data_IF_081729614116
#
_entry.id   IF_081729614116
#
_cell.length_a   1.000
_cell.length_b   1.000
_cell.length_c   1.000
_cell.angle_alpha   90.00
_cell.angle_beta   90.00
_cell.angle_gamma   90.00
#
_symmetry.space_group_name_H-M   'P 1'
#
loop_
_entity.id
_entity.type
_entity.pdbx_description
1 polymer ?
#
# COMPACT_ATOMS: atom_id res chain seq x y z
N UNK A 1 -18.94 -19.93 -27.59
CA UNK A 1 -20.24 -18.67 -27.40
C UNK A 1 -20.75 -19.21 -25.96
N UNK A 2 -20.35 -18.52 -25.09
CA UNK A 2 -21.03 -18.08 -23.79
C UNK A 2 -22.06 -17.65 -23.71
N UNK A 3 -23.21 -17.45 -23.23
CA UNK A 3 -23.90 -16.19 -22.67
C UNK A 3 -23.63 -15.25 -21.22
N UNK A 4 -22.59 -14.42 -21.47
CA UNK A 4 -22.60 -13.45 -20.12
C UNK A 4 -23.90 -13.07 -19.19
N UNK A 5 -24.22 -14.01 -18.28
CA UNK A 5 -25.68 -13.50 -17.58
C UNK A 5 -25.07 -12.33 -16.45
N UNK A 6 -25.98 -11.56 -16.60
CA UNK A 6 -25.91 -10.10 -16.02
C UNK A 6 -27.01 -11.07 -14.85
N UNK A 7 -26.62 -10.84 -13.71
CA UNK A 7 -27.49 -11.05 -12.42
C UNK A 7 -28.59 -9.82 -12.51
N UNK A 8 -29.83 -10.27 -12.55
CA UNK A 8 -30.79 -9.47 -12.54
C UNK A 8 -30.94 -8.98 -11.07
N UNK A 9 -30.91 -7.50 -11.12
CA UNK A 9 -31.01 -6.43 -9.98
C UNK A 9 -32.11 -7.30 -9.48
N UNK A 10 -32.72 -8.32 -8.14
CA UNK A 10 -33.70 -8.57 -7.79
C UNK A 10 -34.81 -7.68 -7.47
N UNK A 11 -35.66 -7.69 -7.33
CA UNK A 11 -37.06 -6.61 -6.86
C UNK A 11 -36.69 -6.26 -5.48
N UNK A 12 -36.03 -5.31 -5.55
CA UNK A 12 -35.35 -4.37 -4.41
C UNK A 12 -36.83 -3.82 -3.03
N UNK A 13 -37.97 -3.90 -4.14
CA UNK A 13 -39.44 -3.38 -3.54
C UNK A 13 -39.69 -4.12 -2.45
N UNK A 14 -39.53 -5.72 -2.77
CA UNK A 14 -39.78 -6.85 -2.24
C UNK A 14 -39.01 -7.25 -0.89
N UNK A 15 -37.90 -6.56 -0.35
CA UNK A 15 -37.45 -5.97 0.87
C UNK A 15 -37.59 -5.41 1.64
N UNK A 16 -38.77 -3.68 0.81
CA UNK A 16 -39.13 -2.85 1.35
C UNK A 16 -38.17 -1.82 1.04
N UNK A 17 -37.03 -2.27 0.22
CA UNK A 17 -35.61 -0.78 -0.02
C UNK A 17 -36.15 -0.11 -1.63
N UNK A 18 -36.11 1.12 -1.53
CA UNK A 18 -36.13 2.28 -2.77
C UNK A 18 -34.94 2.09 -3.58
N UNK A 19 -34.90 2.07 -4.91
CA UNK A 19 -33.64 2.22 -5.68
C UNK A 19 -33.01 3.13 -6.12
N UNK A 20 -31.77 3.18 -5.62
CA UNK A 20 -31.21 4.44 -6.13
C UNK A 20 -30.97 4.98 -6.68
N UNK A 21 -31.63 4.29 -7.91
CA UNK A 21 -31.62 5.12 -10.20
C UNK A 21 -30.23 5.14 -10.04
N UNK A 22 -29.20 4.71 -9.97
CA UNK A 22 -27.81 4.75 -10.32
C UNK A 22 -26.86 3.80 -10.65
N UNK A 23 -25.88 3.74 -11.91
CA UNK A 23 -25.53 2.71 -11.90
C UNK A 23 -24.76 2.04 -11.19
N UNK A 24 -23.92 2.44 -9.99
CA UNK A 24 -22.90 1.95 -9.32
C UNK A 24 -23.45 1.61 -7.98
N UNK A 25 -25.16 2.28 -7.66
CA UNK A 25 -26.01 2.06 -6.33
C UNK A 25 -27.22 1.57 -6.88
N UNK A 26 -27.70 0.21 -6.08
CA UNK A 26 -28.54 -0.62 -6.66
C UNK A 26 -29.76 0.15 -5.17
N UNK A 27 -29.72 0.62 -4.08
CA UNK A 27 -30.84 0.58 -3.06
C UNK A 27 -30.36 2.33 -2.63
N UNK A 28 -31.07 2.59 -2.01
CA UNK A 28 -31.20 3.82 -1.12
C UNK A 28 -31.91 3.02 0.48
N UNK A 29 -32.05 3.65 1.52
CA UNK A 29 -32.57 3.25 2.96
C UNK A 29 -32.40 4.36 3.53
N UNK A 30 -33.40 5.13 4.05
CA UNK A 30 -33.92 5.93 4.90
C UNK A 30 -33.48 4.93 6.70
N UNK A 31 -32.54 5.88 7.49
CA UNK A 31 -32.85 5.04 8.86
C UNK A 31 -33.97 5.57 9.31
N UNK A 32 -34.29 4.60 10.67
CA UNK A 32 -35.72 4.94 11.55
C UNK A 32 -35.37 5.63 12.34
N UNK A 33 -33.93 5.77 12.88
CA UNK A 33 -33.60 6.32 14.00
C UNK A 33 -33.00 7.77 14.03
N UNK A 34 -33.00 8.39 12.76
CA UNK A 34 -32.91 9.79 12.73
C UNK A 34 -32.97 10.17 11.04
N UNK A 35 -32.99 11.23 10.62
CA UNK A 35 -33.06 11.75 9.47
C UNK A 35 -31.70 11.08 8.63
N UNK A 36 -31.15 10.32 8.81
CA UNK A 36 -29.83 9.82 8.20
C UNK A 36 -30.43 8.63 6.91
N UNK A 37 -29.24 8.54 5.93
CA UNK A 37 -29.77 7.67 5.05
C UNK A 37 -28.83 6.87 4.59
N UNK A 38 -28.88 5.65 3.56
CA UNK A 38 -27.70 4.99 3.57
C UNK A 38 -27.82 4.47 2.20
N UNK A 39 -26.88 4.13 1.19
CA UNK A 39 -27.44 3.65 -0.13
C UNK A 39 -25.68 2.55 -0.16
N UNK A 40 -26.41 1.62 -1.40
CA UNK A 40 -25.64 0.73 -0.72
C UNK A 40 -25.95 0.27 -2.75
N UNK A 41 -24.38 -0.48 -2.85
CA UNK A 41 -24.19 -0.86 -4.02
C UNK A 41 -22.92 -2.31 -4.27
N UNK A 42 -22.50 -2.73 -5.46
CA UNK A 42 -21.62 -3.86 -5.67
C UNK A 42 -21.18 -3.69 -6.76
N UNK A 43 -19.91 -3.84 -6.84
CA UNK A 43 -18.68 -2.89 -7.78
C UNK A 43 -18.00 -4.24 -8.35
N UNK A 44 -18.19 -4.94 -9.41
CA UNK A 44 -17.19 -5.70 -10.33
C UNK A 44 -16.50 -5.14 -11.68
N UNK A 45 -15.47 -5.86 -11.63
CA UNK A 45 -14.98 -5.46 -13.32
C UNK A 45 -16.11 -6.45 -14.18
N UNK A 46 -16.84 -7.36 -13.58
CA UNK A 46 -17.68 -8.24 -14.59
C UNK A 46 -18.59 -7.62 -14.56
N UNK A 47 -19.53 -6.77 -13.60
CA UNK A 47 -20.18 -6.14 -13.98
C UNK A 47 -20.33 -4.68 -14.72
N UNK A 48 -19.26 -4.07 -14.08
CA UNK A 48 -18.77 -2.97 -15.04
C UNK A 48 -17.49 -2.50 -15.50
N UNK A 49 -17.65 -3.41 -16.68
CA UNK A 49 -16.17 -3.43 -17.49
C UNK A 49 -15.40 -2.45 -17.64
N UNK A 50 -16.30 -1.26 -17.82
CA UNK A 50 -15.35 0.61 -17.68
C UNK A 50 -14.23 0.42 -16.52
N UNK A 51 -14.51 0.20 -15.31
CA UNK A 51 -13.78 0.15 -14.44
C UNK A 51 -12.21 -0.30 -14.21
N UNK A 52 -12.29 -1.72 -15.63
CA UNK A 52 -10.91 -1.57 -15.89
C UNK A 52 -10.21 -1.15 -16.27
N UNK A 53 -10.46 -0.09 -16.90
CA UNK A 53 -9.92 0.92 -17.90
C UNK A 53 -9.20 2.24 -16.97
N UNK A 54 -9.31 1.92 -15.81
CA UNK A 54 -8.93 3.50 -15.01
C UNK A 54 -7.41 2.21 -13.85
N UNK A 55 -6.51 2.20 -14.67
CA UNK A 55 -5.66 1.67 -13.83
C UNK A 55 -4.72 2.84 -13.58
N UNK A 56 -3.84 2.19 -12.42
CA UNK A 56 -2.66 2.76 -11.34
C UNK A 56 -2.00 2.58 -11.14
N UNK A 57 -0.74 2.44 -11.60
CA UNK A 57 0.25 1.33 -10.88
C UNK A 57 0.15 -0.23 -10.80
N UNK A 58 -0.57 -0.47 -12.33
CA UNK A 58 -1.23 -1.99 -12.69
C UNK A 58 -2.36 -1.97 -11.40
N UNK A 59 -2.72 -1.10 -10.73
CA UNK A 59 -3.75 -1.96 -10.32
C UNK A 59 -5.15 -1.00 -10.66
N UNK A 60 -6.80 -1.46 -11.16
CA UNK A 60 -7.73 -0.98 -10.90
C UNK A 60 -8.32 -0.75 -9.79
N UNK A 61 -8.06 0.89 -9.83
CA UNK A 61 -8.54 1.31 -8.96
C UNK A 61 -10.05 2.52 -9.47
N UNK A 62 -10.72 2.67 -8.55
CA UNK A 62 -12.19 3.15 -8.84
C UNK A 62 -11.53 4.75 -8.66
N UNK A 63 -11.84 5.46 -10.06
CA UNK A 63 -11.65 6.71 -10.09
C UNK A 63 -11.98 7.86 -9.12
N UNK A 64 -11.48 8.72 -8.07
CA UNK A 64 -11.86 9.98 -7.47
C UNK A 64 -13.18 10.37 -7.80
N UNK A 65 -13.20 10.58 -8.95
CA UNK A 65 -14.84 11.22 -9.55
C UNK A 65 -15.89 9.99 -9.24
N UNK A 66 -15.74 8.77 -9.79
CA UNK A 66 -16.81 7.86 -8.87
C UNK A 66 -16.97 8.26 -7.54
N UNK A 67 -15.95 8.46 -6.93
CA UNK A 67 -16.82 8.97 -5.50
C UNK A 67 -17.32 10.10 -5.25
N UNK A 68 -17.00 11.29 -6.30
CA UNK A 68 -17.45 11.93 -6.24
C UNK A 68 -19.19 12.54 -6.64
N UNK A 69 -19.50 11.35 -7.90
CA UNK A 69 -20.68 11.27 -8.23
C UNK A 69 -21.47 10.39 -7.62
N UNK A 70 -21.12 9.15 -6.53
CA UNK A 70 -21.52 8.72 -5.47
C UNK A 70 -22.19 9.78 -4.24
N UNK A 71 -21.25 10.62 -4.09
CA UNK A 71 -21.66 11.80 -3.23
C UNK A 71 -22.96 12.76 -3.49
N UNK A 72 -22.44 13.02 -5.10
CA UNK A 72 -24.03 13.71 -5.58
C UNK A 72 -25.36 13.33 -5.32
N UNK A 73 -25.29 11.85 -5.95
CA UNK A 73 -26.73 10.81 -5.82
C UNK A 73 -26.70 10.93 -4.70
N UNK A 74 -25.49 10.89 -3.22
CA UNK A 74 -26.12 10.89 -2.18
C UNK A 74 -26.61 12.27 -1.53
N UNK A 75 -26.36 13.40 -2.01
CA UNK A 75 -26.75 15.02 -1.90
C UNK A 75 -28.33 14.45 -2.27
N UNK A 76 -28.45 14.55 -3.54
CA UNK A 76 -30.12 14.98 -3.96
C UNK A 76 -31.05 13.42 -3.64
N UNK A 77 -30.59 12.36 -2.74
CA UNK A 77 -31.47 11.60 -1.91
C UNK A 77 -31.43 12.35 -0.79
N UNK A 78 -30.92 13.15 -0.30
CA UNK A 78 -30.56 13.88 1.09
C UNK A 78 -31.32 15.26 1.01
N UNK A 79 -31.59 15.68 -0.10
CA UNK A 79 -32.18 16.87 -0.43
C UNK A 79 -31.19 18.48 -0.33
N UNK A 80 -29.98 18.12 -0.68
CA UNK A 80 -28.57 19.13 -0.77
C UNK A 80 -28.66 19.03 -1.87
N UNK A 81 -27.93 20.33 -2.39
CA UNK A 81 -27.48 20.66 -3.90
C UNK A 81 -26.47 20.73 -4.36
N UNK A 82 -25.03 20.33 -2.98
CA UNK A 82 -23.63 20.47 -2.84
C UNK A 82 -22.95 19.70 -2.12
N UNK A 83 -22.04 19.07 -3.13
CA UNK A 83 -21.18 18.68 -2.16
C UNK A 83 -20.24 20.01 -2.25
N UNK A 84 -19.91 20.25 -0.28
CA UNK A 84 -19.51 21.47 0.19
C UNK A 84 -17.70 21.31 -0.01
N UNK A 85 -17.48 19.84 0.85
CA UNK A 85 -16.13 19.17 0.90
C UNK A 85 -16.35 17.40 0.75
N UNK A 86 -15.24 16.93 0.02
CA UNK A 86 -14.74 15.71 0.09
C UNK A 86 -14.05 15.22 -0.15
N UNK A 87 -13.35 14.94 0.95
CA UNK A 87 -11.70 14.15 1.22
C UNK A 87 -11.46 13.05 0.83
N UNK A 88 -10.70 12.31 -0.07
CA UNK A 88 -10.56 10.91 -0.65
C UNK A 88 -9.23 10.46 0.59
N UNK A 89 -9.73 9.32 1.01
CA UNK A 89 -8.77 8.78 2.21
C UNK A 89 -8.09 7.41 1.59
N UNK A 90 -8.33 6.39 1.54
CA UNK A 90 -8.25 5.42 1.05
C UNK A 90 -8.32 5.11 -0.44
N UNK A 91 -8.03 4.68 -1.27
CA UNK A 91 -7.98 4.16 -2.88
C UNK A 91 -8.65 2.91 -2.24
N UNK A 92 -9.55 2.77 -3.64
CA UNK A 92 -10.71 1.37 -3.53
C UNK A 92 -10.07 0.61 -4.80
N UNK A 93 -9.04 0.00 -4.45
CA UNK A 93 -8.65 -1.16 -5.19
C UNK A 93 -10.12 -2.20 -5.74
N UNK A 94 -10.34 -2.57 -7.19
CA UNK A 94 -11.40 -3.36 -7.16
C UNK A 94 -10.42 -4.65 -7.64
N UNK A 95 -11.00 -5.83 -6.94
CA UNK A 95 -9.92 -7.31 -6.97
C UNK A 95 -10.39 -7.68 -8.80
N UNK A 96 -9.53 -8.36 -9.24
CA UNK A 96 -9.82 -9.29 -10.63
C UNK A 96 -10.83 -10.06 -11.04
N UNK A 97 -10.84 -10.55 -10.20
CA UNK A 97 -12.05 -11.79 -9.73
C UNK A 97 -12.73 -11.33 -8.29
N UNK A 98 -14.28 -11.56 -8.35
CA UNK A 98 -14.76 -11.19 -6.95
C UNK A 98 -15.95 -9.88 -7.07
N UNK A 99 -15.87 -9.07 -6.40
CA UNK A 99 -16.75 -7.82 -6.22
C UNK A 99 -16.45 -7.22 -4.79
N UNK A 100 -16.91 -6.37 -4.65
CA UNK A 100 -16.72 -5.53 -3.97
C UNK A 100 -18.51 -4.72 -3.13
N UNK A 101 -18.39 -5.14 -1.62
CA UNK A 101 -19.87 -4.25 -1.43
C UNK A 101 -19.10 -2.38 -1.31
N UNK A 102 -20.36 -1.32 -1.79
CA UNK A 102 -20.10 -0.65 -1.62
C UNK A 102 -21.13 0.50 -0.58
N UNK A 103 -21.03 1.18 0.27
CA UNK A 103 -22.26 2.08 1.39
C UNK A 103 -21.67 3.55 1.29
N UNK A 104 -22.56 4.11 1.03
CA UNK A 104 -22.74 5.52 1.48
C UNK A 104 -23.60 5.74 2.25
N UNK A 105 -23.19 6.93 3.28
CA UNK A 105 -24.00 6.82 4.18
C UNK A 105 -23.62 8.81 4.54
N UNK A 106 -25.00 9.24 4.76
CA UNK A 106 -25.67 9.93 4.73
C UNK A 106 -25.77 10.77 6.50
N UNK A 107 -25.66 11.38 7.03
CA UNK A 107 -26.24 11.36 8.60
C UNK A 107 -27.39 12.75 8.28
N UNK A 108 -27.85 12.62 9.53
CA UNK A 108 -28.95 13.74 9.80
C UNK A 108 -28.23 15.16 9.24
N UNK A 109 -29.10 15.93 9.37
CA UNK A 109 -28.86 17.69 9.48
C UNK A 109 -28.31 18.27 10.63
N UNK A 110 -27.45 19.03 10.34
CA UNK A 110 -27.05 19.88 11.56
C UNK A 110 -28.11 21.17 11.76
N UNK A 111 -27.37 21.82 12.47
CA UNK A 111 -28.42 23.24 12.99
C UNK A 111 -28.59 24.09 11.69
N UNK A 112 -27.70 23.87 10.61
CA UNK A 112 -27.57 24.50 9.69
C UNK A 112 -28.12 24.22 8.09
N UNK A 113 -28.55 22.79 8.76
CA UNK A 113 -28.71 21.84 7.21
C UNK A 113 -27.93 21.23 6.63
N UNK A 114 -26.23 21.20 7.12
CA UNK A 114 -25.64 19.97 6.17
C UNK A 114 -25.24 19.28 7.15
N UNK A 115 -24.95 17.90 6.31
CA UNK A 115 -25.21 16.87 6.65
C UNK A 115 -23.49 16.14 5.90
N UNK A 116 -22.81 15.26 7.30
CA UNK A 116 -21.97 14.69 7.05
C UNK A 116 -22.13 13.63 5.52
N UNK A 117 -21.14 13.32 4.93
CA UNK A 117 -21.16 12.05 4.23
C UNK A 117 -20.27 11.39 4.10
N UNK A 118 -19.85 9.75 3.88
CA UNK A 118 -19.12 9.03 4.08
C UNK A 118 -19.09 7.65 2.91
N UNK A 119 -18.12 7.37 2.51
CA UNK A 119 -18.14 6.29 1.26
C UNK A 119 -17.01 5.34 1.85
N UNK A 120 -17.73 4.03 1.86
CA UNK A 120 -17.12 2.72 2.45
C UNK A 120 -16.86 1.69 1.50
N UNK A 121 -15.58 0.92 1.79
CA UNK A 121 -16.09 -0.63 0.91
C UNK A 121 -15.44 -1.74 1.81
N UNK A 122 -15.86 -2.87 0.91
CA UNK A 122 -15.41 -4.11 2.28
C UNK A 122 -15.64 -5.50 0.96
N UNK A 123 -14.61 -6.28 0.73
CA UNK A 123 -14.97 -7.29 -0.26
C UNK A 123 -16.14 -8.18 -0.20
N UNK A 124 -16.76 -8.53 -1.33
CA UNK A 124 -18.03 -9.19 -0.80
C UNK A 124 -17.97 -10.74 -0.83
N UNK A 125 -18.94 -11.30 -0.35
CA UNK A 125 -18.69 -12.75 0.20
C UNK A 125 -17.73 -13.02 1.22
N UNK A 126 -17.73 -11.95 1.95
CA UNK A 126 -17.08 -12.03 3.33
C UNK A 126 -17.61 -12.16 4.42
N UNK A 127 -17.46 -12.86 5.89
CA UNK A 127 -18.59 -12.75 6.78
C UNK A 127 -18.99 -11.34 7.48
N UNK A 128 -20.04 -10.84 7.99
CA UNK A 128 -19.92 -9.55 8.55
C UNK A 128 -18.94 -9.05 9.31
N UNK A 129 -18.31 -9.45 9.55
CA UNK A 129 -17.10 -9.66 10.97
C UNK A 129 -16.03 -8.66 9.89
N UNK A 130 -15.84 -8.80 8.80
CA UNK A 130 -14.94 -7.58 8.09
C UNK A 130 -15.00 -6.26 8.38
N UNK A 131 -14.05 -5.99 8.57
CA UNK A 131 -14.05 -4.52 8.69
C UNK A 131 -14.36 -3.95 7.47
N UNK A 132 -14.83 -2.37 7.49
CA UNK A 132 -15.20 -1.64 6.39
C UNK A 132 -14.07 -0.79 6.26
N UNK A 133 -13.70 -0.29 4.73
CA UNK A 133 -12.55 0.98 4.40
C UNK A 133 -12.79 1.77 3.93
N UNK A 134 -12.96 2.90 4.68
CA UNK A 134 -13.06 4.32 4.40
C UNK A 134 -12.44 4.88 3.07
N UNK A 135 -13.05 5.05 2.14
CA UNK A 135 -12.54 5.90 1.01
C UNK A 135 -13.05 7.30 0.47
N UNK A 136 -13.87 8.08 1.47
CA UNK A 136 -14.35 9.27 1.39
C UNK A 136 -14.85 9.46 2.68
N UNK A 137 -14.86 10.97 2.65
CA UNK A 137 -15.18 11.69 3.92
C UNK A 137 -15.59 13.06 3.19
N UNK A 138 -17.04 13.48 3.87
CA UNK A 138 -17.36 15.35 3.72
C UNK A 138 -18.28 15.51 4.37
N UNK A 139 -18.79 16.61 3.51
CA UNK A 139 -19.75 17.22 3.75
C UNK A 139 -20.95 18.30 2.79
N UNK A 140 -22.12 17.49 2.75
CA UNK A 140 -23.36 18.07 1.75
C UNK A 140 -23.83 19.33 2.31
N UNK A 141 -24.01 20.23 1.77
CA UNK A 141 -24.60 21.42 1.98
C UNK A 141 -26.20 21.35 1.64
N UNK A 142 -27.09 22.41 1.80
CA UNK A 142 -28.43 22.42 1.18
C UNK A 142 -28.13 23.62 0.16
N UNK A 143 -29.39 24.13 -0.38
CA UNK A 143 -29.23 24.80 -1.42
C UNK A 143 -28.99 25.67 -0.95
N UNK A 144 -28.05 26.50 -1.80
CA UNK A 144 -27.55 27.97 -1.42
C UNK A 144 -27.44 28.70 -2.64
N UNK A 145 -28.55 28.91 -3.75
CA UNK A 145 -28.74 30.16 -4.65
C UNK A 145 -28.16 29.44 -6.02
N UNK A 146 -29.15 30.21 -6.89
CA UNK A 146 -28.17 29.74 -8.16
C UNK A 146 -26.23 30.16 -8.01
N UNK A 147 -25.44 29.52 -8.62
CA UNK A 147 -24.00 29.58 -8.81
C UNK A 147 -24.45 30.44 -9.78
N UNK A 148 -22.83 31.28 -10.03
CA UNK A 148 -22.52 31.53 -10.98
C UNK A 148 -22.53 31.08 -12.29
N UNK A 149 -23.53 31.39 -13.70
CA UNK A 149 -23.24 30.91 -14.67
C UNK A 149 -21.88 31.41 -15.51
N UNK A 150 -21.01 31.18 -15.30
CA UNK A 150 -19.88 31.20 -16.97
C UNK A 150 -20.46 30.36 -18.16
N UNK A 151 -20.84 30.97 -18.80
CA UNK A 151 -21.08 30.51 -20.21
C UNK A 151 -20.28 30.08 -20.91
N UNK A 152 -19.51 29.22 -21.31
CA UNK A 152 -18.47 28.61 -22.16
C UNK A 152 -19.45 28.31 -23.40
N UNK A 153 -20.03 29.21 -23.98
CA UNK A 153 -20.81 29.46 -25.33
C UNK A 153 -20.16 29.94 -26.57
N UNK A 154 -18.86 30.72 -26.40
CA UNK A 154 -17.75 30.93 -27.22
C UNK A 154 -16.58 30.32 -27.48
N UNK A 155 -16.81 29.40 -28.32
CA UNK A 155 -15.71 27.98 -28.81
C UNK A 155 -15.32 27.73 -29.77
N UNK A 156 -13.72 27.80 -30.05
CA UNK A 156 -13.02 27.31 -29.00
C UNK A 156 -12.83 28.84 -28.26
N UNK A 157 -11.96 29.13 -27.20
CA UNK A 157 -11.88 30.18 -26.47
C UNK A 157 -11.49 31.45 -27.17
N UNK A 158 -11.39 32.34 -27.39
CA UNK A 158 -10.80 33.74 -28.23
C UNK A 158 -9.46 33.39 -27.52
N UNK A 159 -8.40 33.81 -28.39
CA UNK A 159 -6.93 34.69 -27.93
C UNK A 159 -6.13 33.22 -26.88
N UNK A 160 -6.82 31.97 -27.43
CA UNK A 160 -6.36 30.90 -26.78
C UNK A 160 -5.45 30.02 -27.56
N UNK A 161 -4.24 29.54 -27.58
CA UNK A 161 -3.01 28.68 -28.30
C UNK A 161 -3.39 27.00 -27.97
N UNK A 162 -3.82 26.45 -29.00
CA UNK A 162 -3.65 25.26 -28.91
C UNK A 162 -2.89 24.56 -28.49
N UNK A 163 -2.70 23.41 -27.59
CA UNK A 163 -1.73 22.43 -27.01
C UNK A 163 -1.60 21.18 -28.00
N UNK A 164 -0.55 20.48 -28.35
CA UNK A 164 -0.62 19.30 -29.08
C UNK A 164 -0.59 18.18 -28.14
N UNK A 165 -1.34 16.75 -28.02
CA UNK A 165 -1.60 15.71 -27.81
C UNK A 165 -1.38 14.60 -27.65
N UNK A 166 -0.29 14.77 -29.11
CA UNK A 166 0.55 13.59 -29.09
C UNK A 166 1.30 12.49 -27.96
N UNK A 167 0.85 11.61 -28.33
CA UNK A 167 2.15 11.07 -26.98
C UNK A 167 1.54 10.75 -25.54
N UNK A 168 0.49 11.63 -25.15
CA UNK A 168 0.10 11.99 -23.94
C UNK A 168 -0.19 11.07 -23.13
N UNK A 169 -1.09 10.30 -23.49
CA UNK A 169 -1.50 8.93 -22.79
C UNK A 169 -0.29 7.99 -22.86
N UNK A 170 -0.01 7.90 -23.81
CA UNK A 170 2.11 6.96 -23.78
C UNK A 170 2.22 7.38 -22.56
N UNK A 171 2.65 8.73 -22.69
CA UNK A 171 3.76 9.36 -21.12
C UNK A 171 2.87 8.98 -20.01
N UNK A 172 1.70 9.57 -20.28
CA UNK A 172 1.04 8.74 -18.55
C UNK A 172 0.76 7.61 -18.74
N UNK A 173 1.25 6.39 -19.27
CA UNK A 173 0.93 5.14 -18.56
C UNK A 173 2.43 4.77 -18.35
N UNK A 174 3.53 5.57 -19.32
CA UNK A 174 5.06 5.46 -18.67
C UNK A 174 5.24 5.52 -17.40
N UNK A 175 4.22 6.98 -16.61
CA UNK A 175 4.05 7.71 -15.60
C UNK A 175 3.17 6.42 -14.60
N UNK A 176 3.02 5.06 -14.66
CA UNK A 176 2.01 4.14 -14.36
C UNK A 176 0.68 4.57 -14.64
N UNK A 177 -0.18 5.77 -14.88
CA UNK A 177 -1.42 5.72 -15.38
C UNK A 177 -1.64 5.06 -16.66
N UNK A 178 -2.18 4.04 -16.36
CA UNK A 178 -2.68 3.13 -17.71
C UNK A 178 -4.47 3.02 -17.64
N UNK A 179 -4.88 4.39 -18.43
CA UNK A 179 -5.88 4.74 -18.73
C UNK A 179 -6.47 4.40 -19.83
N UNK A 180 -7.43 3.04 -20.01
CA UNK A 180 -8.37 2.64 -21.09
C UNK A 180 -8.79 3.39 -21.87
N UNK A 181 -9.73 3.30 -23.08
CA UNK A 181 -10.55 3.84 -24.39
C UNK A 181 -11.20 5.02 -23.38
N UNK A 182 -11.84 4.81 -22.77
CA UNK A 182 -12.98 5.11 -21.94
C UNK A 182 -12.68 6.56 -21.12
N UNK A 183 -11.56 6.35 -20.32
CA UNK A 183 -10.74 7.75 -19.47
C UNK A 183 -9.66 7.95 -20.77
N UNK A 184 -9.79 7.85 -21.90
CA UNK A 184 -9.27 8.67 -23.46
C UNK A 184 -9.86 9.31 -23.55
N UNK A 185 -10.29 10.40 -23.15
CA UNK A 185 -11.62 11.23 -23.65
C UNK A 185 -11.36 12.48 -24.11
N UNK A 186 -10.03 13.15 -23.51
CA UNK A 186 -9.28 14.47 -23.98
C UNK A 186 -9.01 14.40 -25.49
N UNK A 187 -9.97 15.55 -25.59
CA UNK A 187 -10.13 15.41 -27.35
C UNK A 187 -8.88 16.80 -27.80
N UNK A 188 -9.26 18.40 -26.91
CA UNK A 188 -8.20 19.33 -27.64
C UNK A 188 -8.20 19.71 -26.45
N UNK A 189 -7.14 20.60 -26.49
CA UNK A 189 -6.66 21.39 -25.32
C UNK A 189 -6.23 22.82 -25.94
N UNK A 190 -6.50 24.16 -24.90
CA UNK A 190 -6.12 25.48 -25.35
C UNK A 190 -5.55 26.02 -24.14
N UNK A 191 -4.77 27.10 -24.22
CA UNK A 191 -4.27 27.75 -23.22
C UNK A 191 -4.43 28.82 -23.46
N UNK A 192 -4.74 29.72 -22.23
CA UNK A 192 -4.70 31.30 -22.78
C UNK A 192 -4.14 32.05 -21.06
N UNK A 193 -3.01 32.42 -21.07
CA UNK A 193 -2.47 32.69 -19.68
C UNK A 193 -2.51 31.69 -19.06
N UNK A 194 -2.82 31.92 -18.07
CA UNK A 194 -3.09 30.98 -16.40
C UNK A 194 -4.44 30.18 -16.74
N UNK A 195 -5.25 30.13 -17.64
CA UNK A 195 -6.81 29.80 -18.26
C UNK A 195 -6.10 28.28 -19.29
N UNK A 196 -6.57 26.89 -18.60
CA UNK A 196 -6.71 25.97 -19.50
C UNK A 196 -8.07 25.35 -20.03
N UNK A 197 -8.42 25.13 -21.46
CA UNK A 197 -9.29 24.60 -21.63
C UNK A 197 -9.14 23.48 -22.44
N UNK A 198 -10.73 22.92 -22.37
CA UNK A 198 -10.41 21.20 -22.64
C UNK A 198 -11.86 21.12 -23.24
N UNK A 199 -11.59 20.09 -24.65
CA UNK A 199 -12.98 19.62 -24.80
C UNK A 199 -12.39 17.86 -24.85
N UNK A 200 -13.36 17.60 -23.72
CA UNK A 200 -13.17 15.94 -23.08
C UNK A 200 -15.09 15.03 -23.88
N UNK A 201 -14.96 14.07 -24.24
CA UNK A 201 -16.44 13.76 -24.94
C UNK A 201 -15.69 11.78 -24.59
N UNK A 202 -16.93 11.32 -24.32
CA UNK A 202 -16.80 9.54 -24.14
C UNK A 202 -17.03 9.15 -25.66
N UNK A 203 -16.34 7.91 -25.79
CA UNK A 203 -16.70 7.14 -27.12
C UNK A 203 -18.30 7.07 -27.15
N UNK A 204 -18.28 7.03 -28.97
CA UNK A 204 -19.92 6.91 -29.18
C UNK A 204 -20.24 5.60 -28.22
N UNK A 205 -21.83 5.66 -28.24
CA UNK A 205 -22.53 3.86 -28.08
C UNK A 205 -22.09 4.36 -26.22
N UNK A 206 -21.62 4.84 -25.45
CA UNK A 206 -21.13 4.73 -23.69
C UNK A 206 -22.66 5.61 -22.96
N UNK A 207 -23.89 4.59 -22.59
CA UNK A 207 -24.73 4.83 -21.90
C UNK A 207 -23.61 5.82 -20.53
N UNK A 208 -24.41 6.78 -20.64
CA UNK A 208 -23.99 7.96 -19.41
C UNK A 208 -24.86 8.61 -18.57
N UNK A 209 -26.23 7.53 -19.17
CA UNK A 209 -27.72 7.54 -17.78
C UNK A 209 -27.48 7.30 -16.72
N UNK A 210 -28.00 7.73 -16.08
CA UNK A 210 -27.68 7.89 -14.63
C UNK A 210 -27.02 8.07 -13.38
N UNK A 211 -26.03 8.45 -14.00
CA UNK A 211 -24.87 9.22 -13.64
C UNK A 211 -25.21 10.60 -13.18
N UNK A 212 -24.51 11.38 -12.14
CA UNK A 212 -24.47 12.73 -12.32
C UNK A 212 -23.82 13.49 -13.66
N UNK A 213 -22.18 13.12 -13.24
CA UNK A 213 -21.39 12.91 -14.30
C UNK A 213 -20.97 11.90 -14.29
N UNK A 214 -20.74 10.83 -16.06
CA UNK A 214 -19.69 9.45 -16.11
C UNK A 214 -18.65 9.95 -15.39
N UNK A 215 -18.12 9.30 -14.79
CA UNK A 215 -16.95 9.66 -13.70
C UNK A 215 -15.47 9.08 -14.51
N UNK A 216 -15.62 8.30 -15.82
CA UNK A 216 -14.81 8.56 -17.12
C UNK A 216 -14.31 10.10 -17.50
N UNK A 217 -15.65 10.38 -17.95
CA UNK A 217 -15.85 11.53 -18.68
C UNK A 217 -15.55 13.23 -17.58
N UNK A 218 -15.71 12.86 -16.49
CA UNK A 218 -15.08 14.15 -15.45
C UNK A 218 -13.46 13.70 -15.30
N UNK A 219 -12.92 12.48 -15.04
CA UNK A 219 -11.65 12.19 -14.61
C UNK A 219 -10.77 12.42 -16.15
N UNK A 220 -11.38 12.27 -17.45
CA UNK A 220 -11.29 12.84 -18.56
C UNK A 220 -10.24 14.12 -18.62
N UNK A 221 -11.45 14.81 -17.89
CA UNK A 221 -11.34 16.72 -17.64
C UNK A 221 -10.28 16.79 -16.88
N UNK A 222 -9.92 15.88 -15.90
CA UNK A 222 -8.88 16.55 -14.92
C UNK A 222 -7.66 16.26 -15.70
N UNK A 223 -7.43 15.14 -16.85
CA UNK A 223 -5.93 15.07 -17.58
C UNK A 223 -5.38 16.67 -17.82
N UNK A 224 -6.25 16.74 -18.39
CA UNK A 224 -5.91 18.60 -19.11
C UNK A 224 -5.24 19.25 -18.17
N UNK A 225 -5.00 19.47 -16.91
CA UNK A 225 -4.36 19.79 -15.78
C UNK A 225 -2.59 19.42 -16.09
N UNK A 226 -2.40 18.31 -16.06
CA UNK A 226 -0.89 17.98 -16.49
C UNK A 226 -0.46 18.56 -17.59
N UNK A 227 -1.52 18.14 -19.03
CA UNK A 227 -0.96 18.72 -19.99
C UNK A 227 -1.25 20.37 -20.20
N UNK A 228 -2.02 21.21 -19.73
CA UNK A 228 -1.98 22.64 -19.68
C UNK A 228 -0.61 23.33 -19.10
N UNK A 229 0.10 22.32 -18.28
CA UNK A 229 0.96 23.47 -17.59
C UNK A 229 0.07 24.39 -16.28
N UNK A 230 -1.06 24.13 -15.76
CA UNK A 230 -1.44 24.85 -15.16
C UNK A 230 -0.95 24.75 -13.38
N UNK A 231 0.04 23.55 -13.30
CA UNK A 231 0.63 23.21 -12.22
C UNK A 231 1.81 23.14 -12.55
N UNK A 232 3.16 23.40 -11.77
CA UNK A 232 4.51 22.94 -12.09
C UNK A 232 4.44 21.14 -12.19
N UNK A 233 5.31 21.13 -12.94
CA UNK A 233 5.79 19.45 -13.83
C UNK A 233 6.63 19.18 -12.81
N UNK A 234 6.12 17.90 -11.83
CA UNK A 234 6.63 17.07 -10.77
C UNK A 234 7.78 15.97 -11.16
N UNK A 235 7.15 15.88 -12.78
CA UNK A 235 7.85 14.36 -13.49
C UNK A 235 7.02 13.48 -12.69
N UNK A 236 6.13 13.43 -12.32
CA UNK A 236 4.70 12.65 -11.16
C UNK A 236 3.77 12.86 -11.62
N UNK A 237 3.14 11.89 -11.87
CA UNK A 237 1.76 11.73 -11.79
C UNK A 237 1.05 12.23 -10.73
N UNK A 238 -0.58 12.90 -10.72
CA UNK A 238 -0.71 13.61 -9.94
C UNK A 238 -2.36 12.87 -9.56
N UNK A 239 -2.56 12.70 -8.63
CA UNK A 239 -4.13 12.62 -7.76
C UNK A 239 -4.75 13.02 -7.29
N UNK A 240 -6.43 13.11 -7.77
CA UNK A 240 -7.47 13.99 -6.63
C UNK A 240 -7.10 13.51 -5.31
N UNK A 241 -7.41 14.55 -4.65
CA UNK A 241 -7.23 14.35 -2.69
C UNK A 241 -8.41 15.00 -2.62
N UNK A 242 -8.57 15.94 -2.69
CA UNK A 242 -9.84 16.76 -1.80
C UNK A 242 -11.01 17.70 -2.92
N UNK A 243 -12.25 17.94 -2.81
CA UNK A 243 -12.83 18.15 -3.59
C UNK A 243 -14.23 19.51 -2.78
N UNK A 244 -13.88 20.48 -3.30
CA UNK A 244 -14.57 21.28 -2.37
C UNK A 244 -15.43 22.24 -3.60
N UNK A 245 -17.06 22.42 -3.17
CA UNK A 245 -18.03 23.15 -3.53
C UNK A 245 -18.38 22.86 -4.91
N UNK A 246 -18.38 20.85 -4.94
CA UNK A 246 -18.97 20.79 -5.89
C UNK A 246 -20.45 21.04 -6.68
N UNK A 247 -20.89 21.36 -7.44
CA UNK A 247 -22.65 21.22 -7.65
C UNK A 247 -22.49 21.01 -9.41
N UNK A 248 -23.96 20.40 -9.47
CA UNK A 248 -24.02 19.82 -10.51
C UNK A 248 -25.07 20.43 -11.24
N UNK A 249 -25.48 21.14 -12.30
CA UNK A 249 -26.48 21.56 -13.05
C UNK A 249 -27.60 20.90 -14.04
N UNK A 250 -26.56 20.16 -14.48
CA UNK A 250 -27.03 18.79 -15.58
C UNK A 250 -26.49 17.85 -15.61
N UNK A 251 -27.72 16.60 -16.03
CA UNK A 251 -27.00 15.25 -16.33
C UNK A 251 -26.94 14.39 -17.46
N UNK A 252 -26.03 13.44 -17.57
CA UNK A 252 -26.06 13.00 -19.04
C UNK A 252 -25.82 13.45 -20.08
N UNK A 253 -24.32 14.29 -19.42
CA UNK A 253 -23.60 14.58 -20.52
C UNK A 253 -22.36 13.92 -21.02
N UNK A 254 -22.47 13.66 -22.14
CA UNK A 254 -21.50 12.84 -23.32
C UNK A 254 -19.93 12.98 -23.85
N UNK A 255 -20.47 14.66 -23.88
CA UNK A 255 -19.34 15.65 -24.18
C UNK A 255 -19.20 17.17 -22.60
N UNK A 256 -17.84 17.56 -22.78
CA UNK A 256 -17.57 18.59 -21.92
C UNK A 256 -16.83 19.56 -22.47
N UNK A 257 -17.50 20.80 -22.61
CA UNK A 257 -16.35 22.28 -22.80
C UNK A 257 -15.82 22.17 -21.03
N UNK A 258 -14.81 21.97 -20.84
CA UNK A 258 -14.00 22.43 -19.71
C UNK A 258 -13.42 23.87 -19.61
N UNK A 259 -13.33 24.65 -18.63
CA UNK A 259 -12.01 25.35 -18.02
C UNK A 259 -11.82 25.39 -16.61
N UNK A 260 -10.13 25.49 -16.86
CA UNK A 260 -9.36 25.26 -15.70
C UNK A 260 -8.73 26.55 -15.19
N UNK A 261 -8.60 26.58 -13.89
CA UNK A 261 -7.68 27.63 -13.38
C UNK A 261 -7.04 27.26 -12.22
N UNK A 262 -5.87 27.60 -11.68
CA UNK A 262 -5.60 27.40 -10.91
C UNK A 262 -5.24 28.60 -9.48
N UNK A 263 -6.05 28.80 -8.45
CA UNK A 263 -6.53 29.75 -7.43
C UNK A 263 -5.29 29.44 -6.40
N UNK A 264 -4.66 28.63 -6.36
CA UNK A 264 -3.44 28.22 -5.37
C UNK A 264 -2.65 26.90 -6.06
N UNK A 265 -1.03 26.84 -5.46
CA UNK A 265 -0.35 25.44 -5.59
C UNK A 265 -1.31 24.08 -5.27
N UNK A 266 -0.59 24.05 -6.42
CA UNK A 266 -1.85 22.13 -6.64
C UNK A 266 -3.23 22.16 -6.48
N UNK A 267 -3.62 23.31 -6.65
CA UNK A 267 -5.10 23.44 -6.72
C UNK A 267 -5.75 23.75 -7.71
N UNK A 268 -6.92 23.28 -8.26
CA UNK A 268 -7.26 23.36 -9.50
C UNK A 268 -9.08 24.04 -9.56
N UNK A 269 -9.11 24.79 -10.38
CA UNK A 269 -10.53 25.19 -9.76
C UNK A 269 -12.00 24.42 -11.51
N UNK A 270 -12.75 23.96 -11.38
CA UNK A 270 -13.06 23.19 -12.72
C UNK A 270 -14.57 23.76 -13.18
N UNK A 271 -15.26 24.50 -14.09
CA UNK A 271 -15.67 24.48 -14.43
C UNK A 271 -16.06 24.00 -15.81
N UNK A 272 -17.27 23.27 -16.24
CA UNK A 272 -18.14 22.28 -16.84
C UNK A 272 -19.07 22.64 -17.85
N UNK A 273 -18.90 22.51 -18.93
CA UNK A 273 -20.30 22.84 -19.84
C UNK A 273 -20.50 22.22 -20.54
N UNK A 274 -22.01 21.73 -21.31
CA UNK A 274 -21.97 20.85 -22.41
C UNK A 274 -21.16 21.71 -24.22
N UNK A 275 -21.96 20.62 -25.25
CA UNK A 275 -21.35 21.14 -26.30
C UNK A 275 -21.80 22.41 -27.01
N UNK A 276 -23.43 23.05 -26.25
CA UNK A 276 -23.83 23.86 -26.50
C UNK A 276 -23.67 25.16 -25.61
N UNK A 277 -22.67 24.83 -24.54
CA UNK A 277 -22.21 25.58 -23.59
C UNK A 277 -22.81 26.37 -22.14
N UNK A 278 -24.33 25.01 -21.87
CA UNK A 278 -25.37 25.16 -20.78
C UNK A 278 -23.93 24.48 -19.46
N UNK A 279 -23.81 25.30 -18.00
CA UNK A 279 -22.90 24.17 -17.31
C UNK A 279 -24.09 22.92 -17.10
N UNK A 280 -22.77 22.31 -16.40
CA UNK A 280 -23.03 21.10 -16.50
C UNK A 280 -22.64 20.90 -14.79
N UNK A 281 -20.78 21.31 -14.46
CA UNK A 281 -20.56 20.76 -13.26
C UNK A 281 -19.52 22.00 -13.26
N UNK A 282 -19.93 22.05 -11.86
CA UNK A 282 -18.84 22.78 -11.39
C UNK A 282 -18.46 22.48 -10.17
N UNK A 283 -16.54 22.78 -10.03
CA UNK A 283 -15.91 22.47 -8.72
C UNK A 283 -14.67 23.73 -8.03
N UNK A 284 -15.69 23.93 -6.93
CA UNK A 284 -15.03 25.43 -6.18
C UNK A 284 -13.32 25.27 -6.67
N UNK A 285 -12.86 24.17 -5.61
CA UNK A 285 -11.58 23.74 -5.61
C UNK A 285 -11.12 22.49 -5.55
N UNK A 286 -10.53 22.02 -6.46
CA UNK A 286 -9.68 20.80 -6.20
C UNK A 286 -8.65 20.27 -6.20
N UNK A 287 -7.86 20.15 -4.61
CA UNK A 287 -6.66 19.72 -4.23
C UNK A 287 -5.91 18.44 -5.40
N UNK A 288 -5.04 18.69 -5.39
CA UNK A 288 -3.97 17.64 -6.10
C UNK A 288 -2.78 16.70 -5.59
N UNK A 289 -2.64 15.54 -5.05
CA UNK A 289 -1.39 15.15 -4.90
C UNK A 289 -0.48 14.19 -5.67
N UNK A 290 0.65 14.25 -5.71
CA UNK A 290 1.63 13.69 -6.18
C UNK A 290 1.65 12.29 -5.68
N UNK A 291 1.59 10.89 -6.66
CA UNK A 291 1.55 9.84 -5.85
C UNK A 291 2.78 9.37 -6.24
N UNK A 292 3.47 8.69 -5.37
CA UNK A 292 5.00 7.63 -5.15
C UNK A 292 4.62 6.01 -5.76
N UNK A 293 4.94 5.13 -6.37
CA UNK A 293 4.91 3.75 -6.78
C UNK A 293 4.71 3.08 -5.13
N UNK A 294 5.55 3.59 -4.27
CA UNK A 294 5.68 2.97 -2.52
C UNK A 294 3.90 2.94 -1.97
N UNK A 295 3.35 4.21 -2.23
CA UNK A 295 1.60 4.49 -1.36
C UNK A 295 1.22 3.89 -1.97
N UNK A 296 0.90 2.88 -2.83
CA UNK A 296 -0.13 2.43 -3.19
C UNK A 296 -0.26 0.77 -2.96
N UNK A 297 1.18 0.22 -2.73
CA UNK A 297 1.47 -1.30 -2.42
C UNK A 297 0.60 -1.43 -1.20
N UNK A 298 0.88 -0.39 0.02
CA UNK A 298 0.03 -0.81 1.40
C UNK A 298 -1.68 -1.13 1.12
N UNK A 299 -2.10 -0.07 0.13
CA UNK A 299 -3.57 0.07 0.37
C UNK A 299 -3.81 -1.05 -0.88
N UNK A 300 -2.80 -1.76 -1.85
CA UNK A 300 -3.55 -2.94 -2.50
C UNK A 300 -3.38 -4.22 -2.08
N UNK A 301 -3.96 -4.07 -1.15
CA UNK A 301 -4.48 -5.73 -0.40
C UNK A 301 -4.81 -6.77 -1.04
N UNK A 302 -4.64 -7.05 -2.08
CA UNK A 302 -4.82 -7.90 -3.39
C UNK A 302 -4.24 -9.07 -3.32
N UNK A 303 -4.72 -10.11 -2.46
CA UNK A 303 -4.33 -11.55 -2.24
C UNK A 303 -3.50 -11.81 -1.48
N UNK A 304 -4.17 -12.50 -0.01
CA UNK A 304 -3.79 -13.37 1.24
C UNK A 304 -3.14 -12.33 2.41
N UNK A 305 -3.44 -12.04 3.42
CA UNK A 305 -2.41 -11.97 4.58
C UNK A 305 -2.04 -13.86 4.73
N UNK A 306 -0.69 -13.46 4.82
CA UNK A 306 -0.35 -15.08 4.56
C UNK A 306 -0.48 -16.01 3.39
N UNK A 307 0.61 -16.10 2.34
CA UNK A 307 0.68 -16.92 1.67
C UNK A 307 2.86 -16.82 1.60
N UNK A 308 3.35 -17.24 2.43
CA UNK A 308 4.57 -17.26 2.17
C UNK A 308 5.58 -16.19 2.26
N UNK A 309 6.02 -15.84 3.32
CA UNK A 309 7.13 -14.75 3.55
C UNK A 309 8.43 -15.95 3.11
N UNK A 310 9.31 -15.12 2.45
CA UNK A 310 10.92 -15.38 2.39
C UNK A 310 11.90 -14.90 3.24
N UNK A 311 12.82 -15.41 3.40
CA UNK A 311 13.82 -14.92 4.12
C UNK A 311 14.38 -13.88 3.77
N UNK A 312 14.95 -12.63 3.69
CA UNK A 312 15.64 -11.74 3.28
C UNK A 312 17.08 -11.62 4.01
N UNK A 313 18.24 -11.63 3.50
CA UNK A 313 19.35 -11.33 4.54
C UNK A 313 20.00 -10.00 3.38
N UNK A 314 19.68 -9.15 4.03
CA UNK A 314 20.33 -7.52 4.03
C UNK A 314 21.95 -7.90 4.15
N UNK A 315 23.01 -7.58 3.05
CA UNK A 315 23.66 -6.88 3.60
C UNK A 315 24.43 -5.81 4.02
N UNK A 316 24.77 -6.42 5.02
CA UNK A 316 25.04 -4.70 5.57
C UNK A 316 26.77 -4.15 5.35
N UNK A 317 27.02 -2.88 5.44
CA UNK A 317 28.13 -2.49 4.90
C UNK A 317 29.48 -2.89 5.95
N UNK A 318 30.33 -3.58 5.57
CA UNK A 318 31.52 -3.59 6.38
C UNK A 318 32.36 -2.48 6.82
N UNK A 319 32.67 -1.82 7.68
CA UNK A 319 33.53 -0.25 7.71
C UNK A 319 34.80 -0.75 7.21
N UNK A 320 35.44 0.35 5.84
CA UNK A 320 36.25 0.12 4.91
C UNK A 320 37.81 -0.02 6.11
N UNK A 321 37.66 0.08 7.71
CA UNK A 321 38.52 -0.12 8.52
C UNK A 321 39.45 -1.16 8.45
N UNK A 322 40.89 -1.13 8.37
CA UNK A 322 41.75 -2.23 8.46
C UNK A 322 42.38 -2.23 9.90
N UNK A 323 41.58 -1.55 10.86
CA UNK A 323 42.07 -1.19 11.93
C UNK A 323 40.36 -1.57 13.16
N UNK A 324 40.23 -2.39 13.65
CA UNK A 324 39.29 -2.62 14.85
C UNK A 324 39.43 -1.46 15.44
N UNK A 325 37.75 -0.67 14.97
CA UNK A 325 37.26 0.24 16.31
C UNK A 325 36.39 -0.02 16.81
N UNK A 326 37.18 -0.21 17.79
CA UNK A 326 36.94 -0.50 19.31
C UNK A 326 35.87 -0.19 19.84
N UNK A 327 34.68 -0.44 19.20
CA UNK A 327 33.38 -0.37 19.59
C UNK A 327 32.03 -1.51 20.18
N UNK A 328 32.76 -2.40 19.92
CA UNK A 328 32.49 -3.92 20.97
C UNK A 328 33.22 -3.55 22.23
N UNK A 329 32.47 -3.54 23.59
CA UNK A 329 33.11 -3.77 24.85
C UNK A 329 33.38 -5.21 24.66
N UNK A 330 34.93 -5.49 25.59
CA UNK A 330 35.77 -6.69 25.39
C UNK A 330 34.76 -7.72 25.71
N UNK A 331 35.59 -8.61 24.67
CA UNK A 331 35.07 -9.62 23.99
C UNK A 331 35.99 -10.81 24.66
N UNK A 332 35.07 -11.81 24.88
CA UNK A 332 35.44 -13.14 25.36
C UNK A 332 35.32 -14.76 24.58
N UNK A 333 36.26 -15.50 24.66
CA UNK A 333 35.78 -16.56 23.53
C UNK A 333 36.33 -17.63 24.34
N UNK A 334 35.33 -18.82 24.12
CA UNK A 334 35.42 -20.37 24.94
C UNK A 334 35.20 -21.29 24.11
N UNK A 335 36.10 -22.24 23.72
CA UNK A 335 35.69 -22.96 22.90
C UNK A 335 34.33 -24.27 23.07
N UNK A 336 34.16 -24.33 24.18
CA UNK A 336 32.90 -25.22 23.96
C UNK A 336 32.15 -25.00 25.97
N UNK A 337 30.82 -25.99 25.71
CA UNK A 337 30.61 -26.27 26.51
C UNK A 337 31.39 -26.16 28.46
N UNK A 338 32.57 -26.80 28.29
CA UNK A 338 33.18 -26.73 29.01
C UNK A 338 34.12 -25.60 29.43
N UNK A 339 34.25 -25.43 28.45
CA UNK A 339 35.41 -23.93 28.66
C UNK A 339 34.54 -22.42 29.33
N UNK A 340 32.76 -22.74 28.83
CA UNK A 340 31.87 -21.65 29.52
C UNK A 340 31.44 -21.98 30.60
N UNK A 341 31.55 -23.58 30.80
CA UNK A 341 31.55 -23.49 32.73
C UNK A 341 32.76 -22.94 33.84
N UNK A 342 34.05 -23.53 32.75
CA UNK A 342 35.02 -23.23 33.38
C UNK A 342 35.09 -21.54 33.57
N UNK A 343 34.82 -20.59 32.89
CA UNK A 343 34.45 -18.69 32.61
C UNK A 343 34.02 -18.62 33.34
N UNK A 344 32.42 -19.39 33.56
CA UNK A 344 31.29 -19.04 34.50
C UNK A 344 32.05 -19.25 36.07
N UNK A 345 32.82 -20.20 36.55
CA UNK A 345 32.54 -20.98 37.72
C UNK A 345 34.34 -20.27 38.00
N UNK A 346 35.04 -19.64 37.80
CA UNK A 346 35.80 -18.72 37.70
C UNK A 346 35.03 -16.95 37.92
N UNK A 347 34.08 -16.69 37.87
CA UNK A 347 33.41 -15.82 38.41
C UNK A 347 33.28 -15.58 39.61
N UNK A 348 34.39 -14.40 40.32
CA UNK A 348 33.83 -14.22 41.21
C UNK A 348 32.81 -13.18 41.79
N UNK A 349 32.80 -12.30 42.47
CA UNK A 349 31.15 -11.44 42.42
C UNK A 349 31.73 -10.20 41.68
N UNK A 350 32.34 -10.04 41.32
CA UNK A 350 32.76 -8.87 40.70
C UNK A 350 31.70 -9.26 38.82
N UNK A 351 31.01 -10.22 39.20
CA UNK A 351 30.49 -10.55 37.59
C UNK A 351 31.71 -10.69 35.91
N UNK A 352 31.14 -10.85 34.47
CA UNK A 352 31.44 -10.90 33.49
C UNK A 352 32.30 -9.76 33.65
N UNK A 353 33.91 -10.03 32.99
CA UNK A 353 34.54 -8.57 32.36
C UNK A 353 34.11 -8.26 30.91
N UNK A 354 33.20 -9.57 30.07
CA UNK A 354 32.88 -9.07 28.74
C UNK A 354 31.55 -8.75 28.44
N UNK A 355 31.74 -7.92 27.17
CA UNK A 355 30.17 -7.48 27.22
C UNK A 355 29.53 -8.51 26.21
N UNK A 356 30.12 -9.64 25.43
CA UNK A 356 30.01 -10.38 24.63
C UNK A 356 31.26 -11.85 25.10
N UNK A 357 30.18 -13.07 24.77
CA UNK A 357 30.68 -14.03 24.89
C UNK A 357 30.42 -14.68 23.89
N UNK A 358 31.84 -14.95 23.11
CA UNK A 358 31.71 -15.89 22.07
C UNK A 358 32.03 -17.30 22.25
N UNK A 359 31.01 -18.46 21.82
CA UNK A 359 31.04 -19.90 21.71
C UNK A 359 30.94 -20.69 20.10
N UNK A 360 31.97 -21.76 20.06
CA UNK A 360 31.41 -22.24 18.87
C UNK A 360 30.04 -22.94 19.15
N UNK A 361 28.99 -23.53 18.02
CA UNK A 361 28.07 -23.93 18.38
C UNK A 361 28.62 -25.27 18.67
N UNK A 362 28.29 -26.35 19.16
CA UNK A 362 28.49 -27.77 19.20
C UNK A 362 28.27 -28.21 17.71
N UNK A 363 29.60 -29.37 17.50
CA UNK A 363 29.30 -29.81 16.05
C UNK A 363 28.75 -31.65 16.39
N UNK A 364 28.01 -31.91 15.39
CA UNK A 364 27.61 -33.63 15.24
C UNK A 364 29.22 -34.61 14.94
N UNK A 365 28.91 -35.80 15.29
CA UNK A 365 30.25 -36.92 14.46
C UNK A 365 29.79 -36.68 13.19
N UNK A 366 30.74 -36.80 12.14
CA UNK A 366 30.41 -37.32 10.78
C UNK A 366 30.07 -38.67 10.57
N UNK A 367 30.21 -39.14 11.69
CA UNK A 367 30.43 -41.05 11.65
C UNK A 367 28.73 -41.51 12.14
N UNK A 368 28.05 -40.19 12.57
CA UNK A 368 26.46 -40.70 12.64
C UNK A 368 25.54 -40.36 11.53
N UNK A 369 24.48 -40.63 12.09
CA UNK A 369 23.72 -40.06 10.93
C UNK A 369 22.87 -38.97 11.00
N UNK A 370 22.29 -38.20 10.46
CA UNK A 370 21.94 -36.53 10.10
C UNK A 370 20.83 -35.99 11.25
N UNK A 371 20.11 -37.71 11.63
CA UNK A 371 19.33 -37.78 12.66
C UNK A 371 19.86 -37.69 14.43
N UNK A 372 20.69 -38.89 14.37
CA UNK A 372 22.22 -38.50 15.35
C UNK A 372 22.67 -37.19 15.70
N UNK A 373 23.07 -36.44 15.05
CA UNK A 373 24.07 -35.28 14.85
C UNK A 373 22.95 -34.43 15.03
N UNK A 374 21.51 -34.00 14.45
CA UNK A 374 20.70 -33.21 14.64
C UNK A 374 20.55 -33.40 16.58
N UNK A 375 20.02 -34.20 16.88
CA UNK A 375 19.64 -34.39 18.44
C UNK A 375 20.74 -34.40 19.03
N UNK A 376 22.15 -34.36 18.87
CA UNK A 376 23.27 -34.29 19.61
C UNK A 376 23.63 -32.85 19.57
N UNK A 377 23.73 -32.17 18.51
CA UNK A 377 23.60 -30.89 18.49
C UNK A 377 22.39 -29.64 19.16
N UNK A 378 21.69 -30.46 18.62
CA UNK A 378 20.13 -29.52 19.83
C UNK A 378 20.43 -29.93 21.57
N UNK A 379 20.79 -31.06 21.81
CA UNK A 379 21.16 -31.22 23.07
C UNK A 379 22.06 -30.59 24.10
N UNK A 380 22.84 -30.77 22.69
CA UNK A 380 24.28 -29.63 23.57
C UNK A 380 23.97 -28.27 23.45
N UNK A 381 23.62 -27.97 22.28
CA UNK A 381 22.93 -26.30 22.66
C UNK A 381 22.22 -26.40 23.43
N UNK A 382 20.85 -26.55 23.86
CA UNK A 382 19.92 -26.45 24.88
C UNK A 382 20.76 -26.51 26.43
N UNK A 383 22.18 -27.42 26.61
CA UNK A 383 22.72 -27.55 27.44
C UNK A 383 23.57 -26.11 27.90
N UNK A 384 24.10 -25.25 26.78
CA UNK A 384 25.11 -24.45 26.87
C UNK A 384 23.80 -22.89 27.04
N UNK A 385 22.70 -23.34 26.62
CA UNK A 385 21.83 -22.14 26.79
C UNK A 385 21.26 -22.02 27.94
N UNK A 386 21.14 -23.22 28.75
CA UNK A 386 20.58 -23.81 29.99
C UNK A 386 21.79 -23.04 30.88
N UNK A 387 23.10 -23.34 30.65
CA UNK A 387 24.12 -22.73 31.44
C UNK A 387 24.45 -21.38 31.96
N UNK A 388 24.10 -20.82 30.27
CA UNK A 388 24.25 -19.41 30.37
C UNK A 388 23.27 -18.61 30.86
N UNK A 389 22.01 -18.98 30.56
CA UNK A 389 20.66 -18.19 31.19
C UNK A 389 20.51 -18.78 32.29
N UNK A 390 20.66 -19.58 33.04
CA UNK A 390 21.09 -19.63 34.66
C UNK A 390 21.44 -19.36 35.15
N UNK A 391 22.64 -18.74 34.95
CA UNK A 391 23.57 -18.07 36.04
C UNK A 391 23.14 -16.30 35.68
N UNK A 392 23.01 -16.07 37.10
CA UNK A 392 22.27 -14.81 37.71
C UNK A 392 23.62 -13.78 36.89
N UNK A 393 24.46 -14.24 37.23
CA UNK A 393 25.87 -13.30 36.88
C UNK A 393 25.86 -12.43 35.57
N UNK A 394 25.74 -13.30 34.13
CA UNK A 394 25.52 -12.76 33.49
C UNK A 394 24.19 -11.83 32.97
N UNK A 395 23.21 -11.46 33.92
CA UNK A 395 22.57 -10.34 33.98
C UNK A 395 22.16 -9.30 35.26
N UNK A 396 23.73 -9.10 35.79
CA UNK A 396 23.85 -8.24 37.11
C UNK A 396 23.68 -6.83 36.18
N UNK A 397 22.83 -6.11 37.21
CA UNK A 397 22.03 -5.18 37.11
C UNK A 397 23.07 -3.81 37.10
N UNK A 398 24.45 -3.55 36.26
CA UNK A 398 25.45 -2.60 35.59
C UNK A 398 25.81 -3.33 33.46
N UNK A 399 25.41 -4.22 34.26
CA UNK A 399 25.84 -4.48 32.47
C UNK A 399 25.11 -6.01 31.24
N UNK A 400 24.37 -5.61 30.70
CA UNK A 400 23.64 -7.26 30.37
C UNK A 400 24.76 -7.90 29.12
N UNK A 401 25.19 -9.02 29.47
CA UNK A 401 26.50 -10.19 28.82
C UNK A 401 25.56 -10.52 27.93
N UNK A 402 26.37 -10.61 26.29
CA UNK A 402 25.95 -11.50 25.09
C UNK A 402 26.43 -12.53 25.32
N UNK A 403 25.41 -13.50 24.77
CA UNK A 403 26.12 -15.05 24.13
C UNK A 403 25.87 -15.20 22.61
N UNK A 404 27.14 -15.10 21.94
CA UNK A 404 26.83 -15.52 20.50
C UNK A 404 27.13 -16.63 20.03
N UNK A 405 26.81 -17.22 19.71
CA UNK A 405 26.85 -18.89 19.17
C UNK A 405 27.18 -18.58 17.77
N UNK A 406 28.34 -19.47 17.53
CA UNK A 406 29.05 -19.83 15.91
C UNK A 406 28.74 -20.57 15.22
N UNK A 407 27.69 -20.78 14.14
CA UNK A 407 27.40 -21.88 13.28
C UNK A 407 28.31 -21.79 11.80
N UNK A 408 28.59 -22.87 11.15
CA UNK A 408 28.53 -23.11 10.22
C UNK A 408 27.39 -23.77 9.13
N UNK A 409 27.56 -23.32 7.93
CA UNK A 409 26.28 -23.80 7.07
C UNK A 409 24.90 -23.36 7.58
N UNK A 410 24.77 -23.24 8.55
CA UNK A 410 23.26 -23.09 8.99
C UNK A 410 22.63 -22.22 8.17
N UNK A 411 22.78 -21.66 7.45
CA UNK A 411 21.69 -20.91 6.88
C UNK A 411 22.49 -20.65 5.78
N UNK A 412 21.65 -20.46 4.46
CA UNK A 412 21.59 -19.92 2.99
C UNK A 412 21.15 -18.64 2.54
N UNK A 413 22.57 -17.91 2.74
CA UNK A 413 22.45 -16.18 2.58
C UNK A 413 21.34 -16.10 1.60
N UNK A 414 22.50 -16.48 -0.03
CA UNK A 414 22.17 -16.04 -1.14
C UNK A 414 21.43 -16.90 -1.74
N UNK A 415 20.59 -16.03 -2.82
CA UNK A 415 19.06 -17.14 -3.74
C UNK A 415 20.25 -18.14 -4.62
N UNK A 416 19.91 -18.99 -4.50
CA UNK A 416 20.55 -20.61 -5.41
C UNK A 416 21.14 -21.37 -3.92
N UNK A 417 21.36 -21.01 -3.15
CA UNK A 417 22.24 -21.46 -2.42
C UNK A 417 21.47 -22.42 -1.35
N UNK A 418 22.03 -23.79 -0.95
CA UNK A 418 21.52 -24.49 -0.02
C UNK A 418 22.33 -24.29 1.08
N UNK A 419 21.26 -24.98 2.15
CA UNK A 419 21.98 -25.21 3.92
C UNK A 419 22.90 -26.54 3.68
N UNK A 420 23.89 -26.48 4.03
CA UNK A 420 25.10 -27.15 4.14
C UNK A 420 25.24 -28.76 5.11
N UNK A 421 24.67 -27.35 6.72
CA UNK A 421 24.81 -28.73 7.96
C UNK A 421 23.58 -28.25 8.73
N UNK A 422 22.37 -29.05 8.35
CA UNK A 422 20.51 -29.10 8.81
C UNK A 422 20.91 -29.72 10.45
N UNK A 423 22.04 -29.92 11.11
CA UNK A 423 21.63 -30.03 12.52
C UNK A 423 22.24 -28.82 12.90
N UNK A 424 23.09 -27.78 12.42
CA UNK A 424 23.13 -26.69 12.83
C UNK A 424 21.70 -25.70 12.62
N UNK A 425 21.52 -25.73 11.95
CA UNK A 425 19.90 -25.23 11.08
C UNK A 425 18.81 -25.37 12.03
N UNK A 426 18.56 -26.91 12.76
CA UNK A 426 18.21 -26.89 13.98
C UNK A 426 18.33 -26.64 15.35
N UNK A 427 19.96 -26.30 15.42
CA UNK A 427 20.03 -25.35 16.48
C UNK A 427 19.66 -24.22 16.29
N UNK A 428 19.49 -23.23 14.68
CA UNK A 428 19.02 -21.28 14.89
C UNK A 428 17.63 -21.76 15.21
N UNK A 429 16.80 -22.72 15.34
CA UNK A 429 15.30 -23.04 15.67
C UNK A 429 15.38 -23.06 17.36
N UNK A 430 15.86 -23.70 17.73
CA UNK A 430 16.07 -23.81 19.02
C UNK A 430 16.85 -22.41 19.40
N UNK A 431 17.83 -21.88 19.33
CA UNK A 431 17.77 -20.48 19.82
C UNK A 431 17.33 -19.41 19.47
N UNK A 432 16.71 -19.08 18.22
CA UNK A 432 15.54 -18.41 18.26
C UNK A 432 14.22 -18.35 19.11
N UNK A 433 13.97 -19.24 19.57
CA UNK A 433 12.77 -19.11 20.36
C UNK A 433 13.65 -19.03 21.83
N UNK A 434 14.56 -19.34 22.07
CA UNK A 434 15.37 -18.37 23.08
C UNK A 434 15.16 -17.17 23.42
N UNK A 435 15.82 -16.33 21.92
CA UNK A 435 16.27 -15.52 21.77
C UNK A 435 15.17 -14.50 22.01
N UNK A 436 13.70 -14.77 21.64
CA UNK A 436 12.12 -14.62 21.90
C UNK A 436 12.13 -14.34 23.41
N UNK A 437 12.51 -15.08 24.40
CA UNK A 437 12.62 -15.11 25.79
C UNK A 437 13.44 -14.28 26.34
N UNK A 438 14.50 -14.31 25.81
CA UNK A 438 15.55 -13.60 26.60
C UNK A 438 15.78 -12.29 25.52
N UNK A 439 15.13 -11.56 24.86
CA UNK A 439 15.54 -10.07 24.06
C UNK A 439 16.91 -9.88 24.71
N UNK A 440 17.65 -9.48 23.35
CA UNK A 440 19.36 -8.74 23.27
C UNK A 440 20.23 -9.75 24.45
N UNK A 441 20.11 -10.77 24.95
CA UNK A 441 21.05 -11.99 25.24
C UNK A 441 21.50 -12.92 24.74
N UNK A 442 20.99 -12.95 23.22
CA UNK A 442 21.55 -13.98 22.66
C UNK A 442 21.67 -13.86 21.02
N UNK A 443 22.79 -13.87 20.30
CA UNK A 443 22.86 -14.20 19.14
C UNK A 443 23.40 -14.88 18.36
N UNK A 444 23.20 -15.36 17.20
CA UNK A 444 23.51 -15.82 16.03
C UNK A 444 24.43 -15.41 15.32
N UNK A 445 25.46 -16.33 15.15
CA UNK A 445 25.97 -15.77 13.47
C UNK A 445 26.52 -16.85 12.99
N UNK A 446 26.41 -16.96 11.92
CA UNK A 446 26.78 -18.09 10.85
C UNK A 446 27.87 -17.92 9.89
N UNK A 447 29.15 -18.31 10.08
CA UNK A 447 30.29 -18.23 9.64
C UNK A 447 30.77 -18.99 8.37
N UNK A 448 31.16 -18.43 7.46
CA UNK A 448 31.65 -18.98 6.16
C UNK A 448 32.62 -20.04 6.33
N UNK A 449 32.91 -20.91 5.43
CA UNK A 449 33.52 -22.42 5.50
C UNK A 449 35.19 -21.42 5.15
N UNK A 450 35.85 -21.79 6.12
CA UNK A 450 37.26 -21.09 5.80
C UNK A 450 37.34 -21.94 4.73
N UNK A 451 38.48 -20.97 4.06
CA UNK A 451 38.97 -21.79 2.79
C UNK A 451 39.84 -22.83 3.08
N UNK A 452 39.58 -23.95 2.09
CA UNK A 452 40.62 -25.22 2.33
C UNK A 452 41.90 -24.45 2.01
N UNK A 453 43.24 -24.89 3.07
CA UNK A 453 44.30 -24.09 3.02
C UNK A 453 44.75 -25.09 1.19
N UNK A 454 45.40 -24.34 0.69
CA UNK A 454 46.41 -24.57 -0.41
C UNK A 454 47.34 -25.70 -0.54
N UNK A 455 47.34 -26.71 0.24
CA UNK A 455 48.52 -28.03 0.15
C UNK A 455 48.06 -29.00 1.21
N UNK A 456 48.87 -29.72 0.77
CA UNK A 456 48.99 -30.79 1.10
C UNK A 456 47.44 -32.08 1.23
N UNK A 457 47.17 -33.04 0.31
CA UNK A 457 47.19 -34.74 0.02
C UNK A 457 48.09 -34.74 2.14
N UNK A 458 47.49 -35.41 3.02
CA UNK A 458 47.82 -36.39 3.74
C UNK A 458 48.47 -35.72 5.47
N UNK A 459 47.08 -35.25 5.94
CA UNK A 459 47.59 -36.02 6.96
C UNK A 459 46.51 -35.50 8.27
N UNK A 460 46.01 -36.23 8.90
CA UNK A 460 44.45 -35.61 9.86
C UNK A 460 44.98 -36.04 10.91
N UNK A 461 45.14 -34.35 11.56
CA UNK A 461 45.12 -33.66 12.81
C UNK A 461 44.79 -31.93 12.90
N UNK A 462 45.65 -31.19 11.38
CA UNK A 462 45.17 -30.16 11.40
C UNK A 462 44.30 -28.89 11.52
N UNK A 463 43.44 -29.11 11.84
CA UNK A 463 42.04 -28.55 11.97
C UNK A 463 42.36 -27.43 13.19
N UNK A 464 43.22 -27.69 13.71
CA UNK A 464 43.09 -26.53 15.22
C UNK A 464 43.75 -25.43 14.93
N UNK A 465 44.75 -25.52 13.67
CA UNK A 465 45.60 -23.62 13.63
C UNK A 465 44.82 -23.01 12.41
N UNK A 466 43.90 -23.97 11.77
CA UNK A 466 43.31 -22.88 10.75
C UNK A 466 41.74 -22.14 11.01
N UNK A 467 41.60 -22.88 12.43
CA UNK A 467 40.05 -21.68 12.59
C UNK A 467 40.85 -20.28 13.24
N UNK A 468 41.95 -19.71 13.96
CA UNK A 468 42.31 -18.28 14.21
C UNK A 468 42.50 -17.54 13.04
N UNK A 469 43.02 -17.79 12.28
CA UNK A 469 42.62 -16.89 11.24
C UNK A 469 41.95 -16.23 10.58
N UNK A 470 40.50 -17.28 10.51
CA UNK A 470 39.20 -16.61 10.41
C UNK A 470 38.17 -16.00 11.02
N UNK A 471 38.62 -16.07 12.46
CA UNK A 471 37.90 -15.18 13.42
C UNK A 471 38.43 -14.29 14.22
N UNK A 472 39.98 -13.75 14.01
CA UNK A 472 40.38 -12.57 14.18
C UNK A 472 39.91 -11.64 13.28
N UNK A 473 38.28 -11.91 12.62
CA UNK A 473 37.91 -10.42 11.70
C UNK A 473 36.25 -10.35 12.07
N UNK A 474 36.26 -10.79 13.01
CA UNK A 474 35.40 -10.41 13.82
C UNK A 474 34.96 -9.79 14.99
#
# INVERSE_FOLDING_TARGET
>A
YWLETRPAAGDLASAGLGSAGHPLLGAAVALADGDGLVLTGRLSLSAQPWLAQHLVMGAALLPGTALVDLAIRAADEAGCDRVEELTLQAPLVLPAQGAVQIQVTVGGPDGNGHRSVSVHSRPDGTGSDTPWSAHAAGVLAPPAGAAPADELSQWPPADAEALPLDGYYERLAELGFGYGPLFQGLRSLWRRGDEVFAEVSLPQDTEAGGFGVHPALLDSALHAVGLGGLLPDTGRGRIPFAWNGVRLEATGATALRVRLTSPAPDTVSLTAADGTGRAVVTVGSLVLRTVTADQLPAAVGVDHPDALYRLDWPVLPLGDGDTPQDTTGPLTRVEDLTGLRALLDGLGDAGLPADTVLVPAPRGSRTTTEAEQVHTVTREGLALLRTWLGDDRTTDSRLVSRLVLLTRGAVAPEPGTTVTDPAQSALWGLVRSAQSENPGRLVLADLTPAPAPASAAADADADADADADAEERL
#
